data_IF_168798190090
#
_entry.id   IF_168798190090
#
_cell.length_a   1.000
_cell.length_b   1.000
_cell.length_c   1.000
_cell.angle_alpha   90.00
_cell.angle_beta   90.00
_cell.angle_gamma   90.00
#
_symmetry.space_group_name_H-M   'P 1'
#
loop_
_entity.id
_entity.type
_entity.pdbx_description
1 polymer ?
#
# COMPACT_ATOMS: atom_id res chain seq x y z
N UNK A 1 -6.03 0.83 -12.57
CA UNK A 1 -5.44 -0.71 -12.13
C UNK A 1 -4.32 -0.41 -11.34
N UNK A 2 -4.45 -1.75 -10.46
CA UNK A 2 -3.69 -2.07 -9.99
C UNK A 2 -2.96 -3.50 -10.11
N UNK A 3 -1.97 -3.90 -10.02
CA UNK A 3 -1.24 -4.75 -10.32
C UNK A 3 0.12 -5.34 -8.91
N UNK A 4 0.08 -6.10 -8.60
CA UNK A 4 1.05 -6.63 -7.35
C UNK A 4 2.14 -6.60 -8.47
N UNK A 5 3.22 -6.19 -7.78
CA UNK A 5 4.90 -6.37 -8.35
C UNK A 5 5.78 -6.40 -7.09
N UNK A 6 6.53 -6.91 -6.97
CA UNK A 6 7.83 -7.24 -6.32
C UNK A 6 8.55 -5.45 -5.75
N UNK A 7 8.83 -5.40 -4.72
CA UNK A 7 8.95 -4.07 -3.76
C UNK A 7 10.44 -3.95 -4.16
N UNK A 8 11.37 -2.61 -3.76
CA UNK A 8 12.39 -2.51 -4.25
C UNK A 8 13.90 -3.41 -3.69
N UNK A 9 13.50 -3.48 -2.65
CA UNK A 9 14.51 -5.03 -1.96
C UNK A 9 14.06 -6.18 -2.46
N UNK A 10 13.60 -6.55 -3.37
CA UNK A 10 12.89 -7.85 -3.94
C UNK A 10 12.75 -7.73 -5.29
N UNK A 11 13.56 -8.35 -6.24
CA UNK A 11 13.17 -9.18 -7.56
C UNK A 11 13.73 -8.19 -8.51
N UNK A 12 14.70 -7.61 -8.40
CA UNK A 12 16.05 -6.39 -9.05
C UNK A 12 15.36 -5.80 -10.17
N UNK A 13 14.17 -5.72 -10.44
CA UNK A 13 13.54 -4.83 -11.54
C UNK A 13 14.18 -3.48 -11.55
N UNK A 14 14.36 -2.85 -12.34
CA UNK A 14 14.87 -1.21 -12.95
C UNK A 14 13.46 -0.97 -12.87
N UNK A 15 13.02 0.15 -12.41
CA UNK A 15 11.24 0.26 -12.68
C UNK A 15 11.51 1.83 -13.38
N UNK A 16 12.70 2.39 -13.67
CA UNK A 16 12.96 3.29 -14.67
C UNK A 16 12.85 2.89 -15.98
N UNK A 17 12.87 2.12 -16.54
CA UNK A 17 12.95 1.41 -17.73
C UNK A 17 11.70 0.27 -17.94
N UNK A 18 11.00 -0.59 -17.15
CA UNK A 18 10.54 -1.59 -16.89
C UNK A 18 9.09 -1.19 -17.06
N UNK A 19 8.60 0.42 -16.11
CA UNK A 19 7.31 0.60 -15.66
C UNK A 19 6.64 0.81 -17.06
N UNK A 20 7.16 1.48 -18.16
CA UNK A 20 6.44 1.64 -19.74
C UNK A 20 6.36 0.80 -20.16
N UNK A 21 7.25 -0.97 -20.39
CA UNK A 21 6.75 -1.91 -21.06
C UNK A 21 5.72 -2.79 -20.12
N UNK A 22 6.03 -2.52 -18.68
CA UNK A 22 5.06 -3.52 -17.98
C UNK A 22 3.55 -2.80 -18.11
N UNK A 23 3.24 -1.42 -18.08
CA UNK A 23 2.49 -0.39 -18.43
C UNK A 23 1.38 -0.86 -19.84
N UNK A 24 2.29 -0.79 -20.69
CA UNK A 24 1.89 -1.30 -21.97
C UNK A 24 1.39 -2.58 -22.21
N UNK A 25 1.68 -3.70 -21.70
CA UNK A 25 1.38 -5.10 -21.23
C UNK A 25 -0.08 -5.63 -20.73
N UNK A 26 0.29 -4.37 -19.61
CA UNK A 26 -1.07 -4.48 -18.62
C UNK A 26 -2.57 -3.90 -19.60
N UNK A 27 -2.56 -2.51 -20.26
CA UNK A 27 -3.26 -1.63 -21.06
C UNK A 27 -3.65 -2.95 -22.18
N UNK A 28 -2.43 -3.38 -22.78
CA UNK A 28 -3.05 -4.26 -23.91
C UNK A 28 -3.73 -5.32 -22.98
N UNK A 29 -3.93 -6.30 -22.33
CA UNK A 29 -4.84 -6.97 -21.84
C UNK A 29 -6.12 -6.68 -21.37
N UNK A 30 -6.07 -5.68 -20.69
CA UNK A 30 -7.52 -5.07 -20.39
C UNK A 30 -7.78 -4.43 -21.61
N UNK A 31 -7.46 -4.54 -23.18
CA UNK A 31 -8.38 -3.71 -23.85
C UNK A 31 -8.38 -5.16 -24.70
N UNK A 32 -7.71 -6.11 -25.02
CA UNK A 32 -8.24 -7.58 -25.66
C UNK A 32 -9.11 -7.63 -24.91
N UNK A 33 -9.54 -8.11 -23.25
CA UNK A 33 -10.34 -8.98 -22.61
C UNK A 33 -11.57 -8.31 -22.14
N UNK A 34 -11.44 -7.03 -21.65
CA UNK A 34 -12.22 -6.42 -20.69
C UNK A 34 -12.77 -4.81 -21.52
N UNK A 35 -12.22 -4.19 -22.47
CA UNK A 35 -12.35 -2.68 -22.76
C UNK A 35 -11.81 -2.55 -24.20
N UNK A 36 -12.50 -3.15 -25.37
CA UNK A 36 -12.27 -2.74 -26.36
C UNK A 36 -12.39 -1.15 -27.17
N UNK A 37 -10.84 -0.64 -27.20
CA UNK A 37 -10.53 0.36 -27.75
C UNK A 37 -9.94 1.53 -26.90
N UNK A 38 -9.84 0.95 -25.07
CA UNK A 38 -9.44 1.57 -24.49
C UNK A 38 -8.14 2.78 -24.44
N UNK A 39 -7.13 1.90 -25.04
CA UNK A 39 -6.20 2.64 -25.30
C UNK A 39 -6.10 4.42 -26.05
N UNK A 40 -7.07 4.11 -27.17
CA UNK A 40 -7.65 5.28 -27.93
C UNK A 40 -8.55 6.54 -26.91
N UNK A 41 -8.87 5.76 -25.83
CA UNK A 41 -10.15 6.71 -24.91
C UNK A 41 -9.37 7.17 -23.84
N UNK A 42 -8.15 6.95 -23.53
CA UNK A 42 -6.95 7.53 -22.32
C UNK A 42 -6.95 8.96 -22.85
N UNK A 43 -7.21 9.71 -21.98
CA UNK A 43 -7.21 11.46 -21.96
C UNK A 43 -6.17 12.14 -20.53
N UNK A 44 -5.79 10.90 -19.57
CA UNK A 44 -5.33 11.30 -19.07
C UNK A 44 -4.62 10.09 -18.19
N UNK A 45 -3.10 10.13 -17.66
CA UNK A 45 -2.61 8.55 -17.31
C UNK A 45 -1.52 9.15 -15.58
N UNK A 46 -1.67 8.71 -15.09
CA UNK A 46 -0.50 8.65 -13.97
C UNK A 46 -0.64 6.91 -13.56
N UNK A 47 1.30 6.89 -13.59
CA UNK A 47 1.81 5.62 -12.79
C UNK A 47 2.68 5.55 -11.62
N UNK A 48 2.48 4.53 -11.08
CA UNK A 48 2.78 4.52 -9.62
C UNK A 48 3.48 3.48 -9.84
N UNK A 49 5.03 3.72 -9.38
CA UNK A 49 5.67 2.63 -9.53
C UNK A 49 6.61 2.11 -7.92
N UNK A 50 6.81 1.06 -7.45
CA UNK A 50 7.41 1.05 -5.78
C UNK A 50 8.66 2.10 -6.03
N UNK A 51 9.33 2.82 -7.01
CA UNK A 51 9.73 4.07 -6.72
C UNK A 51 9.38 5.28 -6.31
N UNK A 52 8.22 5.04 -7.15
CA UNK A 52 7.30 6.39 -6.47
C UNK A 52 6.90 6.35 -5.05
N UNK A 53 6.23 4.66 -4.82
CA UNK A 53 5.81 4.85 -3.24
C UNK A 53 7.01 5.38 -2.03
N UNK A 54 8.37 4.53 -2.43
CA UNK A 54 9.12 4.92 -1.43
C UNK A 54 9.80 6.73 -1.82
N UNK A 55 9.67 7.38 -3.08
CA UNK A 55 10.05 8.52 -2.79
C UNK A 55 9.18 9.55 -2.36
N UNK A 56 7.76 9.01 -2.93
CA UNK A 56 6.98 10.45 -2.46
C UNK A 56 5.89 9.94 -0.91
N UNK A 57 6.35 8.87 -0.87
CA UNK A 57 5.49 8.95 0.58
C UNK A 57 6.35 8.01 1.73
N UNK A 58 7.63 7.84 1.52
CA UNK A 58 8.49 7.73 2.03
C UNK A 58 8.54 5.84 2.95
N UNK A 59 7.62 5.17 1.66
CA UNK A 59 7.47 3.54 1.84
C UNK A 59 8.74 2.69 2.13
N UNK A 60 9.34 2.27 2.80
CA UNK A 60 10.09 1.26 3.07
C UNK A 60 10.17 -0.12 2.06
N UNK A 61 11.20 0.25 0.71
CA UNK A 61 11.48 -0.32 -0.14
C UNK A 61 10.27 -0.39 -1.19
N UNK A 62 9.27 0.33 -1.21
CA UNK A 62 8.29 1.24 -1.99
C UNK A 62 7.23 0.06 -1.81
N UNK A 63 7.19 -0.32 -0.72
CA UNK A 63 5.93 -1.40 -0.30
C UNK A 63 4.48 -0.33 -0.53
N UNK A 64 3.62 -0.33 -1.24
CA UNK A 64 2.38 0.18 -1.18
C UNK A 64 1.07 -0.37 -0.15
N UNK A 65 1.21 -1.47 0.41
CA UNK A 65 0.24 -1.64 1.45
C UNK A 65 0.91 -2.12 2.99
N UNK A 66 2.50 -1.55 2.88
CA UNK A 66 3.04 -1.64 4.20
C UNK A 66 3.43 -3.12 4.32
N UNK A 67 3.17 -4.14 5.67
CA UNK A 67 3.47 -5.57 6.06
C UNK A 67 2.65 -6.61 4.56
N UNK A 68 3.61 -7.25 4.06
CA UNK A 68 2.90 -8.33 3.08
C UNK A 68 1.38 -9.41 4.06
N UNK A 69 0.36 -8.85 2.90
CA UNK A 69 -0.67 -9.87 3.85
C UNK A 69 -0.63 -11.57 3.71
N UNK A 70 0.09 -12.28 4.39
CA UNK A 70 0.44 -13.12 5.16
C UNK A 70 -0.41 -13.25 6.39
N UNK A 71 -0.90 -14.81 6.44
CA UNK A 71 -1.71 -15.00 7.63
C UNK A 71 -1.68 -14.78 9.10
N UNK A 72 -0.23 -14.41 9.07
CA UNK A 72 0.33 -14.66 10.58
C UNK A 72 1.09 -12.99 10.29
N UNK A 73 0.63 -12.17 9.38
CA UNK A 73 0.46 -11.05 8.99
C UNK A 73 -0.46 -9.86 9.00
N UNK A 74 -1.50 -10.70 9.44
CA UNK A 74 -3.16 -9.98 8.61
C UNK A 74 -3.41 -9.82 10.11
N UNK A 75 -4.70 -8.93 10.19
CA UNK A 75 -5.75 -8.60 11.03
C UNK A 75 -4.88 -8.40 12.10
N UNK A 76 -5.53 -9.44 13.20
CA UNK A 76 -4.67 -9.79 14.57
C UNK A 76 -3.51 -9.91 14.90
N UNK A 77 -1.98 -10.29 13.83
CA UNK A 77 -1.19 -10.64 13.77
C UNK A 77 -0.35 -9.51 13.35
N UNK A 78 -0.75 -8.69 12.62
CA UNK A 78 -0.46 -7.22 12.55
C UNK A 78 0.36 -6.03 13.83
N UNK A 79 1.26 -5.45 13.69
CA UNK A 79 1.41 -4.66 15.12
C UNK A 79 0.11 -4.14 15.95
N UNK A 80 0.09 -3.55 17.13
CA UNK A 80 -1.20 -3.54 17.61
C UNK A 80 -1.28 -2.31 17.92
N UNK A 81 -2.13 -1.06 18.09
CA UNK A 81 -2.22 -0.48 18.45
C UNK A 81 -1.39 0.97 19.10
N UNK A 82 -1.36 -0.23 20.41
CA UNK A 82 -0.52 0.02 21.26
C UNK A 82 0.87 -0.80 21.28
N UNK A 83 2.20 -0.09 21.42
CA UNK A 83 3.45 0.19 21.57
C UNK A 83 3.49 -1.46 22.64
N UNK A 84 4.04 -2.64 22.06
CA UNK A 84 4.37 -3.21 23.07
C UNK A 84 5.86 -3.46 23.60
N UNK A 85 6.70 -2.49 22.75
CA UNK A 85 8.55 -2.31 23.07
C UNK A 85 8.08 -0.93 23.52
N UNK A 86 7.62 0.25 23.69
CA UNK A 86 7.76 1.19 23.91
C UNK A 86 6.26 1.91 24.96
N UNK A 87 6.34 2.30 26.12
CA UNK A 87 5.43 3.01 26.85
C UNK A 87 5.04 4.17 26.18
N UNK A 88 3.73 4.72 25.92
CA UNK A 88 3.10 5.93 25.56
C UNK A 88 3.65 5.84 23.75
N UNK A 89 3.68 5.14 23.31
CA UNK A 89 3.95 4.85 22.17
C UNK A 89 2.38 4.43 21.37
N UNK A 90 2.16 5.12 20.65
CA UNK A 90 1.03 4.64 20.10
C UNK A 90 1.08 4.54 18.20
N UNK A 91 0.23 3.55 17.18
CA UNK A 91 0.50 2.96 16.43
C UNK A 91 -0.87 3.29 15.36
N UNK A 92 -0.62 3.91 14.45
CA UNK A 92 -1.94 4.18 13.66
C UNK A 92 -1.43 4.13 11.94
N UNK A 93 -2.43 3.30 11.25
CA UNK A 93 -2.35 2.94 9.62
C UNK A 93 -2.10 1.67 8.91
N UNK A 94 -1.74 1.85 8.07
CA UNK A 94 -1.79 0.32 6.78
C UNK A 94 -0.93 -0.38 7.95
N UNK A 95 -0.47 -0.63 8.50
CA UNK A 95 1.03 -1.48 9.12
C UNK A 95 0.52 -2.03 10.01
N UNK A 96 -0.88 -0.99 10.47
CA UNK A 96 -0.78 -1.88 12.07
C UNK A 96 -2.21 -2.59 12.04
N UNK A 97 -3.27 -2.90 13.21
CA UNK A 97 -4.29 -3.81 13.14
C UNK A 97 -5.34 -2.99 12.72
N UNK A 98 -6.66 -2.69 12.47
CA UNK A 98 -6.93 -4.25 11.37
C UNK A 98 -6.23 -4.12 9.98
N UNK A 99 -5.80 -2.76 9.52
CA UNK A 99 -4.69 -3.71 8.48
C UNK A 99 -4.65 -2.75 6.95
N UNK A 100 -4.30 -2.85 6.36
CA UNK A 100 -4.47 -2.33 4.94
C UNK A 100 -5.87 -1.93 4.12
N UNK A 101 -5.72 -1.11 3.05
CA UNK A 101 -6.98 -0.70 2.53
C UNK A 101 -7.25 0.61 3.29
N UNK A 102 -7.94 1.82 2.55
CA UNK A 102 -9.12 2.55 3.26
C UNK A 102 -9.78 2.28 4.32
N UNK A 103 -11.21 1.65 4.26
CA UNK A 103 -11.64 1.15 5.95
C UNK A 103 -11.05 0.72 6.79
N UNK A 104 -9.89 -0.11 5.98
CA UNK A 104 -8.84 -0.70 7.45
C UNK A 104 -8.05 0.86 7.96
N UNK A 105 -7.33 1.27 7.29
CA UNK A 105 -6.91 2.61 7.84
C UNK A 105 -7.66 3.36 8.46
N UNK A 106 -9.04 3.75 8.02
CA UNK A 106 -9.74 4.84 8.94
C UNK A 106 -10.04 3.82 10.06
N UNK A 107 -10.52 2.68 10.15
CA UNK A 107 -10.93 1.84 11.30
C UNK A 107 -9.34 1.60 12.48
N UNK A 108 -8.17 1.99 11.89
CA UNK A 108 -7.38 1.77 12.85
C UNK A 108 -7.11 3.22 13.78
N UNK A 109 -7.84 4.34 12.97
CA UNK A 109 -7.76 5.84 14.20
C UNK A 109 -8.83 5.50 14.68
N UNK A 110 -10.35 5.02 14.25
CA UNK A 110 -11.15 4.39 15.67
C UNK A 110 -10.82 3.82 16.38
N UNK A 111 -10.40 2.49 16.51
CA UNK A 111 -9.13 1.76 17.29
C UNK A 111 -8.58 2.39 18.51
N UNK A 112 -7.89 3.33 17.60
CA UNK A 112 -7.02 4.30 18.59
C UNK A 112 -7.06 5.12 19.67
N UNK A 113 -8.32 6.07 19.14
CA UNK A 113 -9.13 7.11 19.55
C UNK A 113 -9.92 6.31 21.37
N UNK A 114 -9.98 5.17 21.10
CA UNK A 114 -10.77 4.37 22.43
C UNK A 114 -9.28 4.06 22.94
N UNK A 115 -8.15 4.02 22.77
CA UNK A 115 -7.00 3.32 23.55
C UNK A 115 -6.01 4.74 24.21
N UNK A 116 -6.27 5.48 23.19
CA UNK A 116 -5.67 6.77 24.00
C UNK A 116 -6.41 7.59 25.47
N UNK A 117 -5.73 7.49 26.66
CA UNK A 117 -6.44 8.42 27.68
C UNK A 117 -6.44 9.61 27.16
N UNK A 118 -7.58 9.94 27.83
CA UNK A 118 -8.10 11.48 27.85
C UNK A 118 -7.29 12.60 28.24
N UNK A 119 -6.70 13.28 27.83
CA UNK A 119 -5.72 14.70 28.48
C UNK A 119 -6.32 14.66 29.78
N UNK A 120 -5.35 14.45 30.77
CA UNK A 120 -4.84 15.22 31.72
C UNK A 120 -4.92 16.44 31.79
N UNK A 121 -6.09 17.35 32.40
CA UNK A 121 -6.90 18.96 32.60
C UNK A 121 -5.55 19.44 33.61
#
# INVERSE_FOLDING_TARGET
>A
VLSPVPHLGHGGVDWKTEASVYKAKMLKVLEEQLLPGLSSRISTEQVFTPETFRDRYLSPHGSGFSIEPRILQSAWFRPHNISEEAEGLYLVGAGTHPGAGVPGVISTAEVLSQLVPDAVK
#
